data_IF_432913180440
#
_entry.id   IF_432913180440
#
_cell.length_a   1.000
_cell.length_b   1.000
_cell.length_c   1.000
_cell.angle_alpha   90.00
_cell.angle_beta   90.00
_cell.angle_gamma   90.00
#
_symmetry.space_group_name_H-M   'P 1'
#
loop_
_entity.id
_entity.type
_entity.pdbx_description
1 polymer ?
#
# COMPACT_ATOMS: atom_id res chain seq x y z
N UNK A 1 13.76 5.47 -2.41
CA UNK A 1 12.27 6.42 -2.20
C UNK A 1 12.77 7.79 -1.91
N UNK A 2 12.46 8.63 -1.99
CA UNK A 2 12.68 10.36 -1.82
C UNK A 2 12.60 9.88 -0.28
N UNK A 3 13.81 10.73 0.80
CA UNK A 3 13.78 11.15 2.19
C UNK A 3 12.76 11.36 2.85
N UNK A 4 12.09 12.32 2.29
CA UNK A 4 10.56 13.07 2.36
C UNK A 4 9.71 13.11 1.55
N UNK A 5 8.45 12.53 2.22
CA UNK A 5 7.19 12.35 1.43
C UNK A 5 6.21 13.42 2.14
N UNK A 6 5.76 14.53 1.75
CA UNK A 6 5.41 15.54 2.98
C UNK A 6 3.94 14.88 2.95
N UNK A 7 3.46 14.17 2.57
CA UNK A 7 2.02 13.47 2.24
C UNK A 7 1.93 12.26 1.80
N UNK A 8 1.15 11.56 2.66
CA UNK A 8 1.32 9.74 2.40
C UNK A 8 -0.41 10.26 2.19
N UNK A 9 -0.65 8.81 1.12
CA UNK A 9 -2.20 8.31 1.16
C UNK A 9 -1.85 6.58 1.20
N UNK A 10 -3.44 6.52 1.93
CA UNK A 10 -2.96 5.29 2.30
C UNK A 10 -4.88 4.87 2.04
N UNK A 11 -4.30 3.88 1.06
CA UNK A 11 -5.85 3.55 0.51
C UNK A 11 -6.07 2.13 0.29
N UNK A 12 -7.62 1.14 0.41
CA UNK A 12 -7.62 0.25 0.45
C UNK A 12 -8.90 0.06 -0.85
N UNK A 13 -8.81 -0.85 -1.39
CA UNK A 13 -9.31 -1.00 -3.10
C UNK A 13 -9.77 -2.13 -2.57
N UNK A 14 -11.11 -3.13 -3.41
CA UNK A 14 -11.26 -4.32 -3.03
C UNK A 14 -11.16 -5.09 -4.64
N UNK A 15 -10.81 -5.63 -5.07
CA UNK A 15 -10.59 -6.64 -5.98
C UNK A 15 -11.12 -7.97 -6.40
N UNK A 16 -11.73 -8.35 -7.11
CA UNK A 16 -12.23 -9.69 -7.86
C UNK A 16 -10.91 -10.08 -8.59
N UNK A 17 -10.45 -11.17 -7.85
CA UNK A 17 -8.86 -11.96 -8.78
C UNK A 17 -9.20 -13.26 -8.56
N UNK A 18 -9.30 -13.63 -10.08
CA UNK A 18 -9.11 -14.81 -10.34
C UNK A 18 -7.64 -15.98 -10.45
N UNK A 19 -8.07 -16.80 -9.33
CA UNK A 19 -6.71 -17.65 -9.16
C UNK A 19 -7.20 -18.85 -9.02
N UNK A 20 -6.73 -20.14 -9.73
CA UNK A 20 -6.90 -21.37 -10.04
C UNK A 20 -8.26 -21.84 -10.29
N UNK A 21 -9.23 -20.57 -10.91
CA UNK A 21 -10.22 -20.94 -11.39
C UNK A 21 -11.10 -20.02 -10.41
N UNK A 22 -10.65 -20.15 -9.75
CA UNK A 22 -11.70 -19.59 -8.53
C UNK A 22 -11.85 -17.88 -8.35
N UNK A 23 -13.17 -17.61 -8.26
CA UNK A 23 -12.85 -15.77 -8.08
C UNK A 23 -13.22 -15.24 -6.52
N UNK A 24 -11.89 -14.69 -6.05
CA UNK A 24 -12.35 -14.12 -4.61
C UNK A 24 -11.78 -12.69 -5.10
N UNK A 25 -12.60 -12.47 -3.68
CA UNK A 25 -12.61 -10.50 -3.24
C UNK A 25 -11.66 -10.37 -2.38
N UNK A 26 -10.35 -9.75 -2.93
CA UNK A 26 -9.00 -9.48 -2.16
C UNK A 26 -8.91 -7.80 -1.55
N UNK A 27 -8.29 -7.43 -0.33
CA UNK A 27 -8.34 -6.32 -0.27
C UNK A 27 -6.49 -5.54 -0.92
N UNK A 28 -6.75 -4.90 -1.77
CA UNK A 28 -5.25 -4.29 -2.29
C UNK A 28 -5.29 -3.00 -1.49
N UNK A 29 -3.96 -2.60 -0.59
CA UNK A 29 -3.71 -1.52 0.01
C UNK A 29 -2.70 -0.85 -0.99
N UNK A 30 -2.94 0.55 -1.17
CA UNK A 30 -2.08 1.39 -1.95
C UNK A 30 -1.40 2.37 -0.98
N UNK A 31 -0.06 2.63 -1.01
CA UNK A 31 0.13 3.85 -0.28
C UNK A 31 0.43 4.53 -1.90
N UNK A 32 0.28 6.15 -1.60
CA UNK A 32 0.97 7.35 -2.35
C UNK A 32 1.61 7.62 -1.62
N UNK A 33 2.63 8.47 -2.32
CA UNK A 33 3.12 9.51 -1.76
C UNK A 33 2.95 10.90 -2.87
N UNK A 34 3.34 12.14 -2.17
CA UNK A 34 3.52 13.44 -2.85
C UNK A 34 4.61 13.31 -2.32
N UNK A 35 6.02 13.91 -3.48
CA UNK A 35 7.53 14.64 -2.77
C UNK A 35 7.12 15.89 -2.75
N UNK A 36 8.54 16.36 -2.30
CA UNK A 36 8.85 17.88 -1.94
C UNK A 36 8.69 18.87 -3.72
N UNK A 37 8.82 18.19 -4.68
CA UNK A 37 8.15 18.76 -6.00
C UNK A 37 6.51 18.05 -6.35
N UNK A 38 6.05 17.90 -5.59
CA UNK A 38 4.63 17.66 -5.53
C UNK A 38 4.27 16.35 -6.69
N UNK A 39 5.23 15.67 -7.21
CA UNK A 39 5.73 14.46 -8.00
C UNK A 39 4.34 13.44 -7.18
N UNK A 40 3.43 12.62 -7.88
CA UNK A 40 3.17 11.26 -7.18
C UNK A 40 3.64 10.20 -7.71
N UNK A 41 3.77 9.32 -6.60
CA UNK A 41 4.70 8.24 -6.67
C UNK A 41 4.12 6.93 -6.29
N UNK A 42 3.45 5.67 -6.23
CA UNK A 42 3.45 5.12 -6.03
C UNK A 42 4.23 3.85 -5.23
N UNK A 43 4.35 4.37 -3.79
CA UNK A 43 5.66 3.61 -2.69
C UNK A 43 5.22 2.12 -2.48
N UNK A 44 4.10 1.54 -1.74
CA UNK A 44 4.03 0.28 -2.41
C UNK A 44 2.43 0.06 -2.55
N UNK A 45 2.50 -1.06 -3.05
CA UNK A 45 1.02 -2.22 -3.12
C UNK A 45 0.87 -3.54 -2.03
N UNK A 46 -0.14 -3.84 -1.14
CA UNK A 46 0.31 -5.16 -0.21
C UNK A 46 -1.32 -5.18 -0.52
N UNK A 47 -1.23 -6.78 -0.44
CA UNK A 47 -2.65 -7.78 0.17
C UNK A 47 -2.53 -8.07 1.44
N UNK A 48 -3.50 -8.23 1.98
CA UNK A 48 -3.62 -8.85 3.21
C UNK A 48 -5.25 -9.62 3.25
N UNK A 49 -5.31 -10.63 4.02
CA UNK A 49 -6.33 -11.48 4.48
C UNK A 49 -7.09 -10.75 5.37
N UNK A 50 -6.34 -9.88 6.11
CA UNK A 50 -6.36 -9.08 7.47
C UNK A 50 -6.56 -8.06 7.85
N UNK A 51 -7.33 -6.56 8.06
CA UNK A 51 -7.29 -5.61 7.89
C UNK A 51 -6.62 -4.74 9.23
N UNK A 52 -5.66 -5.52 9.91
CA UNK A 52 -5.74 -5.44 12.10
C UNK A 52 -4.52 -4.15 11.46
N UNK A 53 -4.53 -3.19 13.14
CA UNK A 53 -3.91 -2.36 13.32
C UNK A 53 -2.05 -2.64 13.09
N UNK A 54 -1.60 -4.69 13.42
CA UNK A 54 -0.73 -4.82 12.94
C UNK A 54 0.12 -4.89 11.41
N UNK A 55 -1.05 -4.87 10.22
CA UNK A 55 -1.07 -4.82 9.44
C UNK A 55 -0.47 -3.91 8.52
N UNK A 56 -1.09 -2.61 8.89
CA UNK A 56 -0.26 -1.63 8.85
C UNK A 56 1.07 -0.92 9.23
N UNK A 57 1.06 -1.25 10.41
CA UNK A 57 2.35 -1.06 11.59
C UNK A 57 3.10 -1.86 10.20
N UNK A 58 3.32 -3.01 9.84
CA UNK A 58 4.03 -3.83 9.15
C UNK A 58 4.60 -3.15 7.92
N UNK A 59 3.29 -2.76 7.16
CA UNK A 59 3.36 -1.60 6.11
C UNK A 59 4.06 -0.06 6.06
N UNK A 60 4.36 0.18 7.21
CA UNK A 60 5.01 1.44 7.84
C UNK A 60 6.54 1.33 8.10
N UNK A 61 6.44 -0.18 8.84
CA UNK A 61 8.08 -0.43 8.97
C UNK A 61 8.48 -0.66 7.61
N UNK A 62 8.12 -1.90 6.89
CA UNK A 62 8.55 -1.89 5.58
C UNK A 62 9.08 -0.41 4.75
N UNK A 63 7.89 -0.07 4.64
CA UNK A 63 8.43 2.11 4.36
C UNK A 63 9.92 2.48 4.94
N UNK A 64 9.80 2.54 5.92
CA UNK A 64 10.94 3.02 6.74
C UNK A 64 12.76 2.07 6.54
N UNK A 65 11.87 0.54 5.91
CA UNK A 65 13.27 -0.02 5.66
C UNK A 65 14.06 0.12 4.26
N UNK A 66 12.90 0.63 3.75
CA UNK A 66 13.19 1.59 2.02
C UNK A 66 13.62 2.75 2.05
N UNK A 67 13.58 3.44 2.73
CA UNK A 67 14.26 4.89 3.14
C UNK A 67 13.00 5.96 3.09
#
# INVERSE_FOLDING_TARGET
LETVYPFIFLDCMFFKVSVNGAVDTRAIYNILGVDIAGKKDVLGLYSSENQRAKFWLGVLTDMKKRG
#
